data_IF_747754120198
#
_entry.id   IF_747754120198
#
_cell.length_a   1.000
_cell.length_b   1.000
_cell.length_c   1.000
_cell.angle_alpha   90.00
_cell.angle_beta   90.00
_cell.angle_gamma   90.00
#
_symmetry.space_group_name_H-M   'P 1'
#
loop_
_entity.id
_entity.type
_entity.pdbx_description
1 polymer ?
#
# COMPACT_ATOMS: atom_id res chain seq x y z
N UNK A 1 2.75 11.45 1.11
CA UNK A 1 1.47 11.40 1.31
C UNK A 1 0.67 12.32 1.65
N UNK A 2 -0.16 12.77 0.56
CA UNK A 2 -1.03 13.84 0.14
C UNK A 2 -1.99 13.75 1.58
N UNK A 3 -1.58 14.62 2.38
CA UNK A 3 -3.08 15.28 3.59
C UNK A 3 -4.36 14.25 2.92
N UNK A 4 -5.08 14.05 4.31
CA UNK A 4 -6.65 13.34 4.38
C UNK A 4 -6.73 12.02 3.23
N UNK A 5 -5.68 11.06 2.92
CA UNK A 5 -6.29 10.17 1.98
C UNK A 5 -6.05 8.72 2.55
N UNK A 6 -5.39 8.90 3.85
CA UNK A 6 -5.28 7.61 4.75
C UNK A 6 -6.32 6.83 4.17
N UNK A 7 -7.43 7.07 4.57
CA UNK A 7 -8.73 6.45 4.74
C UNK A 7 -9.00 5.49 3.21
N UNK A 8 -8.55 6.06 2.29
CA UNK A 8 -8.41 5.21 1.36
C UNK A 8 -7.53 4.52 0.36
N UNK A 9 -6.34 4.84 0.96
CA UNK A 9 -5.22 3.94 0.83
C UNK A 9 -5.20 2.63 1.88
N UNK A 10 -6.21 2.88 3.01
CA UNK A 10 -5.93 1.98 4.21
C UNK A 10 -5.74 0.24 3.41
N UNK A 11 -6.94 0.25 2.05
CA UNK A 11 -7.07 -1.01 1.78
C UNK A 11 -5.66 -1.57 1.52
N UNK A 12 -4.87 -0.52 0.22
CA UNK A 12 -4.03 -1.00 -0.38
C UNK A 12 -2.61 -1.19 0.66
N UNK A 13 -2.15 -0.98 1.42
CA UNK A 13 -1.59 -0.94 2.12
C UNK A 13 -1.73 -2.02 3.33
N UNK A 14 -3.04 -2.24 3.73
CA UNK A 14 -3.46 -3.59 4.81
C UNK A 14 -3.47 -5.08 3.69
N UNK A 15 -3.90 -4.69 2.53
CA UNK A 15 -4.51 -6.20 2.11
C UNK A 15 -3.27 -6.31 1.08
N UNK A 16 -3.74 -6.03 -0.23
CA UNK A 16 -3.05 -5.40 -1.12
C UNK A 16 -1.99 -5.62 -2.07
N UNK A 17 -0.84 -4.77 -1.15
CA UNK A 17 0.22 -4.35 -0.49
C UNK A 17 0.86 -5.53 -0.63
N UNK A 18 0.64 -6.48 0.52
CA UNK A 18 1.21 -7.44 1.19
C UNK A 18 0.96 -8.60 0.25
N UNK A 19 -0.21 -8.95 -0.39
CA UNK A 19 -0.23 -9.97 -1.28
C UNK A 19 -0.32 -9.72 -2.16
N UNK A 20 0.59 -8.65 -2.60
CA UNK A 20 1.28 -8.73 -4.13
C UNK A 20 2.57 -8.93 -3.57
N UNK A 21 2.98 -8.26 -2.75
CA UNK A 21 4.32 -9.07 -2.31
C UNK A 21 4.69 -10.53 -2.17
N UNK A 22 3.66 -11.52 -1.35
CA UNK A 22 3.26 -12.83 -1.55
C UNK A 22 3.07 -13.36 -3.43
N UNK A 23 2.80 -12.61 -4.08
CA UNK A 23 2.81 -13.08 -5.57
C UNK A 23 3.95 -12.75 -6.18
N UNK A 24 4.67 -11.56 -6.11
CA UNK A 24 5.86 -11.23 -6.10
C UNK A 24 7.14 -12.21 -6.08
N UNK A 25 6.81 -12.82 -5.11
CA UNK A 25 7.83 -13.81 -4.02
C UNK A 25 7.85 -15.09 -4.82
N UNK A 26 6.58 -15.90 -5.35
CA UNK A 26 5.76 -16.90 -6.33
C UNK A 26 6.45 -16.97 -7.21
N UNK A 27 6.48 -15.55 -8.21
CA UNK A 27 7.46 -15.57 -9.46
C UNK A 27 8.89 -15.44 -9.30
N UNK A 28 9.09 -15.30 -8.06
CA UNK A 28 10.48 -15.93 -8.29
C UNK A 28 10.80 -17.08 -7.91
N UNK A 29 10.25 -17.55 -7.22
CA UNK A 29 9.85 -19.42 -6.99
C UNK A 29 10.13 -20.19 -7.78
N UNK A 30 8.71 -19.36 -9.04
CA UNK A 30 8.29 -20.42 -10.05
C UNK A 30 9.61 -19.79 -11.14
N UNK A 31 10.41 -18.74 -11.39
CA UNK A 31 11.56 -18.51 -12.16
C UNK A 31 12.93 -18.99 -11.69
N UNK A 32 12.74 -19.85 -10.66
CA UNK A 32 14.21 -20.36 -9.86
C UNK A 32 13.73 -21.72 -9.72
N UNK A 33 12.51 -22.41 -10.65
CA UNK A 33 12.92 -24.21 -11.08
C UNK A 33 13.45 -24.34 -12.30
N UNK A 34 14.10 -23.17 -12.69
CA UNK A 34 14.70 -23.14 -13.81
C UNK A 34 16.28 -23.70 -13.43
N UNK A 35 16.86 -24.90 -13.54
CA UNK A 35 18.20 -24.71 -13.34
C UNK A 35 19.26 -23.93 -13.33
N UNK A 36 19.15 -23.56 -15.10
CA UNK A 36 19.90 -21.80 -14.82
C UNK A 36 20.14 -21.18 -14.43
N UNK A 37 18.38 -20.43 -14.16
CA UNK A 37 18.21 -19.29 -13.47
C UNK A 37 18.33 -19.56 -11.83
N UNK A 38 18.76 -20.78 -11.34
CA UNK A 38 19.11 -20.99 -10.34
C UNK A 38 20.48 -20.62 -9.50
N UNK A 39 21.05 -21.60 -10.67
CA UNK A 39 22.73 -21.55 -10.51
C UNK A 39 23.11 -19.97 -10.75
N UNK A 40 22.35 -18.99 -11.61
CA UNK A 40 22.45 -17.60 -11.75
C UNK A 40 22.72 -16.83 -10.30
N UNK A 41 21.24 -17.22 -9.66
CA UNK A 41 21.03 -16.79 -8.65
C UNK A 41 21.74 -17.23 -7.62
N UNK A 42 22.18 -18.10 -7.51
CA UNK A 42 23.44 -18.54 -6.69
C UNK A 42 24.97 -17.70 -6.53
N UNK A 43 25.08 -17.64 -7.83
CA UNK A 43 26.09 -17.08 -8.19
C UNK A 43 26.62 -15.82 -7.68
N UNK A 44 25.43 -15.13 -7.31
CA UNK A 44 25.47 -13.47 -7.08
C UNK A 44 25.75 -12.62 -8.03
N UNK A 45 26.20 -12.75 -9.18
CA UNK A 45 26.50 -12.09 -10.20
C UNK A 45 25.97 -11.02 -10.93
N UNK A 46 24.54 -11.08 -10.50
CA UNK A 46 23.78 -9.90 -10.86
C UNK A 46 23.82 -8.70 -10.70
N UNK A 47 23.93 -7.97 -11.86
CA UNK A 47 24.24 -6.25 -11.19
C UNK A 47 23.08 -6.03 -10.94
N UNK A 48 23.34 -4.50 -10.25
CA UNK A 48 22.26 -3.72 -9.99
C UNK A 48 21.00 -3.32 -10.54
N UNK A 49 21.90 -3.61 -12.30
CA UNK A 49 20.68 -3.03 -13.69
C UNK A 49 19.60 -4.52 -13.33
N UNK A 50 20.30 -5.76 -13.59
CA UNK A 50 19.71 -6.83 -13.96
C UNK A 50 18.25 -6.90 -12.47
N UNK A 51 18.85 -7.19 -11.63
CA UNK A 51 17.89 -7.14 -10.37
C UNK A 51 16.60 -6.09 -10.76
N UNK A 52 16.80 -4.60 -11.24
CA UNK A 52 15.64 -4.17 -10.92
C UNK A 52 14.89 -4.49 -12.25
N UNK A 53 15.33 -4.90 -13.45
CA UNK A 53 14.83 -5.29 -14.69
C UNK A 53 13.72 -6.23 -13.85
N UNK A 54 14.66 -7.77 -13.22
CA UNK A 54 13.99 -8.48 -12.80
C UNK A 54 12.57 -8.53 -11.46
N UNK A 55 13.34 -7.72 -10.72
CA UNK A 55 12.01 -7.49 -9.76
C UNK A 55 10.49 -6.73 -10.61
N UNK A 56 11.35 -5.97 -11.74
CA UNK A 56 10.16 -5.15 -12.58
C UNK A 56 9.14 -6.27 -12.98
N UNK A 57 9.63 -7.24 -13.50
CA UNK A 57 9.10 -8.29 -14.35
C UNK A 57 8.35 -9.15 -13.83
N UNK A 58 8.80 -9.38 -11.95
CA UNK A 58 7.78 -10.30 -11.45
C UNK A 58 6.99 -9.26 -10.97
N UNK A 59 6.94 -8.33 -10.64
CA UNK A 59 5.90 -7.06 -10.45
C UNK A 59 5.13 -7.28 -11.02
N UNK A 60 5.29 -7.16 -12.38
CA UNK A 60 4.42 -6.65 -13.57
C UNK A 60 3.68 -8.04 -13.56
N UNK A 61 4.52 -9.56 -13.58
CA UNK A 61 3.12 -10.35 -13.71
C UNK A 61 2.53 -10.87 -12.15
N UNK A 62 2.75 -10.35 -11.31
CA UNK A 62 2.00 -10.81 -10.03
C UNK A 62 1.17 -9.66 -10.00
N UNK A 63 1.38 -8.20 -10.47
CA UNK A 63 0.02 -7.36 -10.86
C UNK A 63 -1.10 -7.55 -11.42
N UNK A 64 -0.51 -8.42 -12.57
CA UNK A 64 -1.93 -9.13 -13.46
C UNK A 64 -2.52 -10.02 -13.01
N UNK A 65 -2.06 -10.98 -12.23
CA UNK A 65 -2.39 -11.95 -11.43
C UNK A 65 -3.14 -11.49 -10.46
N UNK A 66 -2.94 -10.37 -9.67
CA UNK A 66 -3.69 -9.55 -8.77
C UNK A 66 -5.10 -8.97 -9.46
N UNK A 67 -4.97 -8.51 -10.26
CA UNK A 67 -6.00 -7.67 -11.06
C UNK A 67 -6.84 -8.97 -11.76
N UNK A 68 -6.83 -10.00 -12.01
CA UNK A 68 -7.88 -11.17 -11.76
C UNK A 68 -8.42 -11.37 -10.81
N UNK A 69 -8.34 -11.01 -9.73
CA UNK A 69 -8.76 -11.51 -8.23
C UNK A 69 -9.53 -10.35 -7.50
N UNK A 70 -11.01 -10.37 -8.45
CA UNK A 70 -11.62 -9.33 -8.35
C UNK A 70 -12.66 -9.36 -7.00
N UNK A 71 -12.98 -11.03 -5.85
CA UNK A 71 -13.42 -10.96 -5.28
C UNK A 71 -12.25 -10.73 -3.92
N UNK A 72 -10.87 -10.70 -4.17
CA UNK A 72 -9.97 -10.51 -3.29
C UNK A 72 -10.42 -8.97 -3.12
N UNK A 73 -10.13 -8.00 -4.33
CA UNK A 73 -9.55 -6.46 -3.66
C UNK A 73 -11.04 -6.18 -3.49
N UNK A 74 -12.60 -6.77 -3.52
CA UNK A 74 -13.46 -6.37 -3.10
C UNK A 74 -13.85 -6.98 -1.74
N UNK A 75 -12.97 -7.86 -1.43
CA UNK A 75 -13.21 -7.88 0.25
C UNK A 75 -12.08 -7.22 0.41
N UNK A 76 -10.87 -7.33 0.10
CA UNK A 76 -9.78 -5.60 1.00
C UNK A 76 -10.56 -4.74 1.42
N UNK A 77 -11.48 -3.99 0.31
CA UNK A 77 -12.41 -2.72 0.34
C UNK A 77 -13.08 -2.52 1.33
N UNK A 78 -14.09 -3.78 1.91
CA UNK A 78 -14.95 -4.05 2.44
C UNK A 78 -14.20 -3.91 4.36
N UNK A 79 -13.38 -4.96 4.02
CA UNK A 79 -12.72 -5.05 5.11
C UNK A 79 -12.05 -3.70 6.35
N UNK A 80 -11.85 -2.95 5.10
CA UNK A 80 -11.38 -1.04 5.00
C UNK A 80 -12.26 -0.69 5.56
N UNK A 81 -13.50 -1.01 5.54
CA UNK A 81 -14.87 -0.08 5.58
C UNK A 81 -14.81 0.90 4.56
N UNK A 82 -13.77 0.63 3.53
CA UNK A 82 -14.42 1.61 2.33
C UNK A 82 -15.34 1.73 1.49
N UNK A 83 -15.98 0.57 1.45
CA UNK A 83 -17.33 0.28 0.91
C UNK A 83 -18.53 -0.12 1.88
N UNK A 84 -18.60 0.60 2.71
CA UNK A 84 -19.50 0.22 3.95
C UNK A 84 -20.98 1.25 3.17
N UNK A 85 -21.85 0.86 3.31
CA UNK A 85 -23.54 1.57 2.89
C UNK A 85 -23.54 1.67 4.31
N UNK A 86 -24.50 3.06 4.25
CA UNK A 86 -25.15 3.54 4.94
C UNK A 86 -26.13 3.44 6.02
N UNK A 87 -26.81 2.15 5.36
CA UNK A 87 -27.43 1.47 6.35
C UNK A 87 -26.59 0.75 7.42
N UNK A 88 -25.20 0.90 7.42
CA UNK A 88 -24.92 -0.18 8.01
C UNK A 88 -24.98 -1.69 8.21
N UNK A 89 -26.20 -2.24 6.97
CA UNK A 89 -25.94 -3.52 6.63
C UNK A 89 -24.78 -4.54 6.66
N UNK A 90 -23.72 -3.84 6.18
CA UNK A 90 -22.23 -4.55 5.91
C UNK A 90 -21.11 -4.28 7.52
N UNK A 91 -21.99 -3.45 8.12
CA UNK A 91 -20.90 -3.30 9.33
C UNK A 91 -20.34 -4.55 9.96
N UNK A 92 -20.69 -5.77 9.76
CA UNK A 92 -19.88 -6.45 10.28
C UNK A 92 -18.62 -7.06 9.69
N UNK A 93 -18.84 -6.84 8.12
CA UNK A 93 -17.89 -6.94 7.33
C UNK A 93 -16.11 -5.92 7.15
N UNK A 94 -16.50 -5.39 7.98
CA UNK A 94 -15.17 -4.10 8.88
C UNK A 94 -14.77 -5.28 9.92
N UNK A 95 -12.71 -5.52 9.58
CA UNK A 95 -12.68 -6.20 10.25
C UNK A 95 -11.06 -5.16 10.65
N UNK A 96 -11.23 -4.85 11.84
CA UNK A 96 -10.03 -4.07 11.94
C UNK A 96 -8.75 -5.27 12.38
N UNK A 97 -7.81 -5.45 12.18
CA UNK A 97 -6.56 -6.41 12.16
C UNK A 97 -6.65 -6.29 13.80
N UNK A 98 -6.38 -7.65 14.22
CA UNK A 98 -6.32 -8.22 15.51
C UNK A 98 -7.13 -7.64 16.23
N UNK A 99 -8.68 -7.42 16.34
CA UNK A 99 -9.77 -6.59 16.69
C UNK A 99 -11.00 -7.85 16.49
N UNK A 100 -11.01 -8.74 17.12
CA UNK A 100 -12.40 -10.18 17.08
C UNK A 100 -13.73 -9.26 17.82
N UNK A 101 -14.64 -9.14 16.86
CA UNK A 101 -15.71 -8.35 17.82
C UNK A 101 -16.31 -6.55 17.62
N UNK A 102 -14.74 -6.50 17.10
CA UNK A 102 -15.07 -4.34 16.57
C UNK A 102 -16.01 -4.83 16.34
N UNK A 103 -16.60 -4.93 15.16
CA UNK A 103 -18.14 -4.62 14.17
C UNK A 103 -19.07 -4.98 14.96
N UNK A 104 -19.37 -5.98 15.92
CA UNK A 104 -20.37 -6.29 16.81
C UNK A 104 -20.71 -5.04 17.71
N UNK A 105 -19.35 -4.78 18.71
CA UNK A 105 -19.27 -3.87 19.54
C UNK A 105 -19.88 -2.55 18.61
N UNK A 106 -18.98 -2.39 17.51
CA UNK A 106 -19.85 -0.98 16.96
C UNK A 106 -21.22 -0.77 16.06
N UNK A 107 -21.70 -1.93 15.76
CA UNK A 107 -23.57 -1.94 15.75
C UNK A 107 -23.83 -1.55 17.01
N UNK A 108 -23.24 -2.21 18.22
CA UNK A 108 -24.44 -1.82 19.65
C UNK A 108 -24.20 -0.13 19.80
N UNK A 109 -23.36 0.11 19.90
CA UNK A 109 -23.06 1.39 19.58
C UNK A 109 -24.19 2.56 18.83
N UNK A 110 -23.92 2.08 17.63
CA UNK A 110 -24.73 2.89 16.28
C UNK A 110 -26.29 2.69 16.52
N UNK A 111 -26.49 1.55 16.70
CA UNK A 111 -27.99 1.27 17.26
C UNK A 111 -28.55 2.19 18.28
N UNK A 112 -27.99 2.30 19.39
CA UNK A 112 -27.83 3.13 20.61
C UNK A 112 -28.34 4.53 20.49
N UNK A 113 -27.15 5.24 19.33
CA UNK A 113 -27.88 6.63 18.74
C UNK A 113 -28.47 6.98 17.84
N UNK A 114 -28.81 5.91 17.06
CA UNK A 114 -30.31 5.68 16.23
C UNK A 114 -31.57 5.66 17.31
N UNK A 115 -31.19 5.04 18.34
CA UNK A 115 -32.46 5.17 19.26
C UNK A 115 -32.82 6.26 20.00
N UNK A 116 -31.57 6.84 20.33
CA UNK A 116 -31.77 8.13 21.21
C UNK A 116 -31.73 9.25 20.25
N UNK A 117 -31.76 9.49 19.21
CA UNK A 117 -32.09 10.32 17.92
C UNK A 117 -33.20 10.98 17.70
N UNK A 118 -34.31 9.88 18.07
CA UNK A 118 -35.90 10.32 17.96
C UNK A 118 -37.11 11.21 18.94
N UNK A 119 -36.18 11.92 19.52
CA UNK A 119 -37.05 13.22 20.15
C UNK A 119 -37.14 13.95 19.24
N UNK A 120 -37.78 14.87 18.18
CA UNK A 120 -37.66 16.14 17.78
C UNK A 120 -37.42 16.99 18.41
N UNK A 121 -36.80 18.50 18.51
CA UNK A 121 -37.13 19.49 18.35
C UNK A 121 -36.42 20.36 17.29
N UNK A 122 -37.20 20.60 16.49
CA UNK A 122 -37.23 21.53 15.66
C UNK A 122 -37.03 22.78 16.32
N UNK A 123 -35.77 23.54 16.58
CA UNK A 123 -35.74 25.00 17.00
C UNK A 123 -34.64 25.55 16.17
N UNK A 124 -35.16 26.18 15.34
CA UNK A 124 -34.46 27.82 14.53
C UNK A 124 -33.33 28.02 14.74
N UNK A 125 -32.46 28.53 13.77
CA UNK A 125 -31.20 28.73 13.63
C UNK A 125 -30.76 30.08 14.68
N UNK A 126 -29.37 29.55 15.86
CA UNK A 126 -28.79 30.90 16.10
C UNK A 126 -27.68 30.39 16.18
N UNK A 127 -26.67 30.60 15.42
CA UNK A 127 -25.42 30.58 15.43
C UNK A 127 -24.56 31.37 16.67
N UNK A 128 -23.62 30.30 17.97
CA UNK A 128 -23.40 31.59 18.78
C UNK A 128 -22.04 32.01 18.63
N UNK A 129 -22.14 33.49 18.79
CA UNK A 129 -20.66 33.92 18.03
C UNK A 129 -19.63 33.09 19.00
N UNK A 130 -18.51 32.61 17.82
CA UNK A 130 -17.27 32.25 18.37
C UNK A 130 -16.18 33.00 19.57
N UNK A 131 -15.93 32.47 21.05
CA UNK A 131 -15.02 33.55 21.43
C UNK A 131 -13.68 33.83 20.57
N UNK A 132 -13.52 34.89 20.80
CA UNK A 132 -12.23 35.52 20.28
C UNK A 132 -11.16 34.13 20.58
N UNK A 133 -10.56 33.64 19.44
CA UNK A 133 -9.34 32.64 19.82
C UNK A 133 -8.07 33.84 20.22
N UNK A 134 -6.89 33.27 21.37
CA UNK A 134 -6.07 33.34 21.58
C UNK A 134 -4.96 33.48 20.94
N UNK A 135 -4.49 34.34 19.82
CA UNK A 135 -3.29 34.50 19.17
C UNK A 135 -2.11 33.73 20.33
N UNK A 136 -1.60 32.24 20.69
CA UNK A 136 -0.76 31.88 20.87
C UNK A 136 0.74 31.92 20.33
N UNK A 137 1.74 32.48 20.65
CA UNK A 137 2.90 32.59 19.90
C UNK A 137 3.45 31.51 19.27
N UNK A 138 3.45 31.06 17.93
CA UNK A 138 4.29 30.15 17.53
C UNK A 138 5.66 29.75 18.03
N UNK A 139 5.43 28.50 18.86
CA UNK A 139 6.87 27.89 19.87
C UNK A 139 7.00 27.05 19.10
N UNK A 140 7.78 26.68 17.97
CA UNK A 140 9.03 25.70 18.39
C UNK A 140 9.05 24.61 18.46
N UNK A 141 9.41 23.47 17.12
CA UNK A 141 9.83 22.45 17.06
C UNK A 141 10.46 21.60 18.42
N UNK A 142 10.09 20.91 19.27
CA UNK A 142 11.13 19.76 19.77
C UNK A 142 10.52 18.62 19.22
N UNK A 143 11.44 18.04 18.57
CA UNK A 143 11.85 16.62 18.15
C UNK A 143 12.45 16.19 19.45
N UNK A 144 11.65 14.74 20.25
CA UNK A 144 12.50 14.19 20.59
C UNK A 144 11.95 12.67 20.08
N UNK A 145 12.80 12.44 19.63
CA UNK A 145 13.04 10.51 19.19
C UNK A 145 13.83 9.62 20.21
N UNK A 146 13.70 8.64 20.85
CA UNK A 146 14.34 8.11 22.14
C UNK A 146 15.00 6.85 20.86
N UNK A 147 16.25 6.80 20.71
CA UNK A 147 17.72 5.92 20.95
C UNK A 147 16.92 4.47 20.54
N UNK A 148 17.01 3.89 19.95
CA UNK A 148 17.88 2.92 19.32
C UNK A 148 19.22 2.62 18.81
N UNK A 149 20.09 2.35 20.18
CA UNK A 149 21.50 1.39 19.80
C UNK A 149 22.09 1.58 18.70
N UNK A 150 23.36 1.95 18.34
CA UNK A 150 24.39 1.78 17.58
C UNK A 150 24.86 0.26 17.38
N UNK A 151 24.29 -0.15 16.39
CA UNK A 151 25.33 -1.60 15.73
C UNK A 151 26.34 -0.68 14.88
N UNK A 152 27.39 -0.48 14.56
CA UNK A 152 27.89 0.06 13.86
C UNK A 152 28.08 -1.00 12.25
N UNK A 153 28.18 0.19 11.39
CA UNK A 153 28.48 -0.29 9.91
C UNK A 153 29.55 0.93 9.46
N UNK A 154 31.00 0.70 9.24
CA UNK A 154 31.64 1.15 8.36
C UNK A 154 30.54 1.69 7.30
N UNK A 155 30.78 3.10 6.88
CA UNK A 155 30.44 2.87 5.01
C UNK A 155 31.52 4.08 5.09
N UNK A 156 32.75 3.66 4.37
CA UNK A 156 33.14 4.78 3.09
C UNK A 156 32.25 5.29 2.08
N UNK A 157 32.91 6.86 2.17
CA UNK A 157 32.11 7.77 1.47
C UNK A 157 32.89 7.67 -0.15
N UNK A 158 32.28 6.84 -0.95
CA UNK A 158 32.46 6.66 -2.21
C UNK A 158 31.19 7.76 -3.04
N UNK A 159 31.42 8.80 -2.93
CA UNK A 159 31.14 9.74 -4.78
C UNK A 159 30.08 8.92 -5.58
N UNK A 160 28.70 9.97 -5.09
CA UNK A 160 27.92 10.20 -6.26
C UNK A 160 27.57 10.21 -7.80
N UNK A 161 28.87 9.61 -8.29
CA UNK A 161 28.39 9.99 -10.16
C UNK A 161 26.81 9.15 -10.44
N UNK A 162 26.37 10.16 -11.20
CA UNK A 162 25.24 9.83 -11.80
C UNK A 162 26.23 9.09 -13.20
N UNK A 163 25.38 7.79 -13.00
CA UNK A 163 26.41 6.76 -14.06
C UNK A 163 25.53 6.82 -15.50
N UNK A 164 25.84 7.44 -16.03
CA UNK A 164 25.57 7.66 -17.88
C UNK A 164 24.96 6.55 -17.92
N UNK A 165 23.99 5.74 -18.10
CA UNK A 165 23.84 4.16 -18.49
C UNK A 165 23.77 3.90 -20.26
N UNK A 166 25.12 3.70 -20.98
CA UNK A 166 25.15 3.70 -22.68
C UNK A 166 23.64 3.17 -22.96
N UNK A 167 22.92 3.60 -23.38
CA UNK A 167 21.67 3.37 -24.22
C UNK A 167 21.68 1.70 -24.71
N UNK A 168 23.37 1.63 -25.41
CA UNK A 168 23.50 0.00 -25.99
C UNK A 168 23.66 -0.81 -24.99
N UNK A 169 23.69 -0.72 -23.81
CA UNK A 169 23.76 -1.05 -22.80
C UNK A 169 22.52 -1.72 -22.63
N UNK A 170 21.44 -1.20 -22.70
CA UNK A 170 20.31 -1.51 -21.75
C UNK A 170 19.79 -2.56 -23.15
N UNK A 171 20.25 -1.93 -24.31
CA UNK A 171 19.50 -3.44 -25.66
C UNK A 171 20.63 -4.72 -25.68
N UNK A 172 21.57 -4.69 -24.87
CA UNK A 172 22.19 -5.85 -24.88
C UNK A 172 21.62 -6.93 -23.80
N UNK A 173 20.74 -6.44 -23.10
CA UNK A 173 19.81 -7.51 -21.97
C UNK A 173 18.93 -8.72 -22.70
N UNK A 174 19.48 -9.32 -23.12
CA UNK A 174 18.92 -10.66 -23.19
C UNK A 174 17.76 -10.93 -22.57
N UNK A 175 16.15 -11.09 -22.70
CA UNK A 175 15.42 -11.10 -21.77
C UNK A 175 15.52 -12.92 -21.57
N UNK A 176 15.67 -13.53 -20.08
CA UNK A 176 15.33 -14.62 -20.18
C UNK A 176 14.08 -15.71 -20.88
N UNK A 177 14.21 -16.80 -21.10
CA UNK A 177 13.80 -17.71 -22.36
C UNK A 177 12.15 -17.63 -21.28
N UNK A 178 11.21 -17.05 -22.20
CA UNK A 178 9.81 -17.06 -22.27
C UNK A 178 8.99 -15.92 -21.65
N UNK A 179 10.41 -14.72 -21.44
CA UNK A 179 9.58 -13.54 -20.89
C UNK A 179 9.91 -12.39 -21.94
N UNK A 180 8.41 -11.79 -22.38
CA UNK A 180 8.56 -10.75 -23.04
C UNK A 180 8.35 -9.44 -22.72
N UNK A 181 8.94 -8.36 -23.05
CA UNK A 181 8.35 -6.96 -22.41
C UNK A 181 7.47 -6.88 -23.43
N UNK A 182 5.92 -6.86 -22.87
CA UNK A 182 4.58 -6.61 -23.54
C UNK A 182 5.04 -4.94 -23.78
N UNK A 183 4.41 -4.80 -25.07
CA UNK A 183 4.25 -3.23 -24.95
C UNK A 183 2.79 -2.97 -24.88
N UNK A 184 2.88 -1.76 -23.79
CA UNK A 184 1.66 -1.19 -23.35
C UNK A 184 0.68 -1.02 -23.90
N UNK A 185 -0.39 -1.28 -22.66
CA UNK A 185 -1.66 -1.76 -22.78
C UNK A 185 -2.65 -0.93 -23.91
N UNK A 186 -3.49 -0.88 -24.43
CA UNK A 186 -4.43 -0.45 -25.78
C UNK A 186 -5.25 0.83 -24.80
N UNK A 187 -5.13 2.30 -25.31
CA UNK A 187 -5.57 3.40 -24.85
C UNK A 187 -7.21 3.33 -24.48
N UNK A 188 -8.18 1.66 -24.41
CA UNK A 188 -9.39 2.22 -24.65
C UNK A 188 -10.00 2.34 -23.19
N UNK A 189 -9.25 2.55 -22.00
CA UNK A 189 -10.12 2.98 -20.79
C UNK A 189 -9.26 4.43 -20.26
N UNK A 190 -9.91 5.39 -21.01
CA UNK A 190 -9.56 6.65 -20.42
C UNK A 190 -11.46 7.16 -20.63
#
# INVERSE_FOLDING_TARGET
MTPNCTDLLQPVDRHIAQYLKTLIAKELENWLEDDDNLAKWESGQFTASERRVLLTLWSGEAYEKLCTMQDFLQKSFRGSGCLLTVDLSDIDKVAPQNMPGYSKRLRSELLKVQESGMTEDTTSASEPPLPPVPLLPEDEEHSDRSDLSEAGLDSDHEDDKCIDVDPEEFAAFSLPVGMQILPRMPAALL
#
